data_IF_351171038326
#
_entry.id   IF_351171038326
#
_cell.length_a   1.000
_cell.length_b   1.000
_cell.length_c   1.000
_cell.angle_alpha   90.00
_cell.angle_beta   90.00
_cell.angle_gamma   90.00
#
_symmetry.space_group_name_H-M   'P 1'
#
loop_
_entity.id
_entity.type
_entity.pdbx_description
1 polymer ?
#
# COMPACT_ATOMS: atom_id res chain seq x y z
N UNK A 1 25.95 -73.93 -32.68
CA UNK A 1 26.56 -73.46 -33.90
C UNK A 1 27.10 -71.51 -34.37
N UNK A 2 28.32 -70.92 -34.20
CA UNK A 2 29.49 -71.12 -34.85
C UNK A 2 29.25 -69.68 -35.06
N UNK A 3 30.17 -68.72 -34.69
CA UNK A 3 31.31 -68.03 -34.72
C UNK A 3 31.09 -66.93 -34.75
N UNK A 4 32.36 -65.95 -33.65
CA UNK A 4 33.23 -65.89 -34.27
C UNK A 4 33.53 -64.70 -35.17
N UNK A 5 34.05 -63.33 -35.13
CA UNK A 5 35.05 -62.57 -35.58
C UNK A 5 34.95 -61.02 -35.25
N UNK A 6 35.43 -60.94 -34.01
CA UNK A 6 36.84 -60.20 -33.82
C UNK A 6 37.56 -58.80 -35.13
N UNK A 7 38.33 -58.51 -34.40
CA UNK A 7 39.44 -57.58 -35.04
C UNK A 7 38.89 -56.32 -35.31
N UNK A 8 39.68 -55.12 -35.36
CA UNK A 8 40.87 -54.26 -34.28
C UNK A 8 40.49 -52.85 -34.94
N UNK A 9 40.98 -52.13 -33.92
CA UNK A 9 41.43 -50.62 -34.09
C UNK A 9 42.58 -50.65 -34.80
N UNK A 10 42.92 -49.38 -35.48
CA UNK A 10 43.34 -48.43 -34.69
C UNK A 10 43.84 -46.85 -34.90
N UNK A 11 43.86 -46.18 -33.93
CA UNK A 11 44.46 -44.87 -33.63
C UNK A 11 44.14 -43.57 -34.59
N UNK A 12 44.71 -42.47 -33.62
CA UNK A 12 45.19 -41.47 -33.37
C UNK A 12 45.65 -40.95 -34.96
N UNK A 13 44.91 -39.45 -34.46
CA UNK A 13 45.85 -38.17 -35.12
C UNK A 13 44.97 -37.01 -34.64
N UNK A 14 45.57 -36.02 -33.68
CA UNK A 14 45.11 -34.56 -33.27
C UNK A 14 46.02 -34.12 -34.65
N UNK A 15 45.73 -33.01 -34.83
CA UNK A 15 46.49 -31.89 -34.35
C UNK A 15 45.43 -30.50 -34.35
N UNK A 16 45.36 -29.09 -33.21
CA UNK A 16 45.30 -28.01 -33.58
C UNK A 16 44.57 -26.95 -33.99
N UNK A 17 44.39 -26.46 -33.28
CA UNK A 17 43.26 -25.23 -32.68
C UNK A 17 43.72 -24.10 -33.88
N UNK A 18 43.65 -22.89 -33.48
CA UNK A 18 42.73 -21.77 -32.62
C UNK A 18 41.84 -20.97 -33.13
N UNK A 19 41.52 -19.74 -32.18
CA UNK A 19 40.69 -18.68 -32.24
C UNK A 19 38.88 -19.18 -31.30
N UNK A 20 38.46 -18.34 -30.86
CA UNK A 20 37.24 -18.07 -30.08
C UNK A 20 36.74 -16.77 -31.10
N UNK A 21 35.88 -16.05 -30.34
CA UNK A 21 35.22 -16.17 -29.25
C UNK A 21 33.76 -15.74 -29.38
N UNK A 22 33.02 -14.92 -29.06
CA UNK A 22 32.14 -15.10 -27.47
C UNK A 22 30.99 -14.82 -27.33
N UNK A 23 30.52 -15.70 -26.00
CA UNK A 23 29.31 -15.31 -25.70
C UNK A 23 28.03 -16.00 -26.05
N UNK A 24 27.85 -16.67 -25.43
CA UNK A 24 26.16 -17.05 -25.09
C UNK A 24 25.91 -18.02 -23.99
N UNK A 25 25.46 -16.79 -22.99
CA UNK A 25 24.90 -17.13 -22.05
C UNK A 25 24.11 -18.16 -21.62
N UNK A 26 24.62 -19.76 -21.48
CA UNK A 26 23.59 -20.55 -21.30
C UNK A 26 23.04 -20.66 -19.88
N UNK A 27 21.65 -19.55 -20.43
CA UNK A 27 20.44 -19.84 -19.12
C UNK A 27 20.37 -21.23 -18.87
N UNK A 28 20.80 -21.83 -17.92
CA UNK A 28 20.31 -22.95 -17.34
C UNK A 28 18.85 -23.01 -17.18
N UNK A 29 18.28 -23.21 -17.78
CA UNK A 29 17.05 -23.61 -17.83
C UNK A 29 16.67 -25.19 -16.94
N UNK A 30 16.53 -25.04 -15.49
CA UNK A 30 16.09 -26.22 -14.82
C UNK A 30 14.68 -26.79 -15.32
N UNK A 31 14.58 -27.98 -15.57
CA UNK A 31 13.34 -28.52 -15.84
C UNK A 31 12.40 -28.30 -14.88
N UNK A 32 11.66 -27.80 -14.80
CA UNK A 32 10.83 -27.52 -13.59
C UNK A 32 10.02 -28.44 -13.03
N UNK A 33 9.88 -29.68 -12.55
CA UNK A 33 9.12 -30.60 -11.69
C UNK A 33 8.46 -29.56 -10.94
N UNK A 34 6.92 -30.07 -10.85
CA UNK A 34 6.06 -29.82 -10.22
C UNK A 34 4.98 -28.44 -10.69
N UNK A 35 4.54 -28.76 -11.90
CA UNK A 35 3.46 -28.40 -12.72
C UNK A 35 1.99 -28.59 -11.92
N UNK A 36 1.81 -28.39 -11.08
CA UNK A 36 0.63 -27.51 -10.35
C UNK A 36 0.46 -26.47 -10.73
N UNK A 37 -0.68 -26.13 -10.99
CA UNK A 37 -0.87 -24.76 -11.53
C UNK A 37 -1.19 -24.56 -9.78
N UNK A 38 -0.32 -23.25 -9.48
CA UNK A 38 -1.04 -22.67 -8.23
C UNK A 38 -2.28 -22.12 -9.06
N UNK A 39 -3.64 -22.17 -7.82
CA UNK A 39 -4.65 -21.71 -8.48
C UNK A 39 -4.10 -19.95 -8.23
N UNK A 40 -4.18 -19.04 -9.20
CA UNK A 40 -3.99 -17.91 -9.04
C UNK A 40 -5.42 -17.97 -8.27
N UNK A 41 -5.44 -17.90 -7.36
CA UNK A 41 -6.86 -17.22 -6.78
C UNK A 41 -7.15 -16.11 -6.88
N UNK A 42 -7.89 -15.44 -8.27
CA UNK A 42 -7.92 -14.23 -8.68
C UNK A 42 -8.69 -13.98 -7.55
N UNK A 43 -7.88 -12.58 -6.64
CA UNK A 43 -8.15 -11.78 -5.62
C UNK A 43 -8.54 -10.67 -6.44
N UNK A 44 -8.85 -10.12 -7.23
CA UNK A 44 -9.67 -8.58 -7.46
C UNK A 44 -10.63 -8.78 -6.30
N UNK A 45 -10.17 -7.51 -5.62
CA UNK A 45 -11.31 -7.09 -4.64
C UNK A 45 -12.44 -7.06 -5.63
N UNK A 46 -12.33 -6.48 -6.92
CA UNK A 46 -13.70 -6.10 -7.55
C UNK A 46 -14.98 -7.53 -8.09
N UNK A 47 -14.40 -8.28 -8.51
CA UNK A 47 -14.69 -9.27 -8.67
C UNK A 47 -15.27 -10.18 -7.13
N UNK A 48 -14.60 -10.20 -6.24
CA UNK A 48 -14.99 -10.76 -5.14
C UNK A 48 -15.90 -10.15 -4.81
N UNK A 49 -16.07 -8.75 -4.65
CA UNK A 49 -17.56 -8.05 -4.04
C UNK A 49 -18.76 -8.26 -4.75
N UNK A 50 -18.41 -7.87 -6.26
CA UNK A 50 -19.51 -8.76 -7.04
C UNK A 50 -19.79 -9.92 -6.89
N UNK A 51 -19.46 -11.09 -6.27
CA UNK A 51 -19.80 -12.34 -6.41
C UNK A 51 -20.13 -12.28 -4.59
N UNK A 52 -19.76 -11.88 -3.45
CA UNK A 52 -20.43 -11.44 -2.32
C UNK A 52 -21.90 -10.77 -2.61
N UNK A 53 -22.13 -9.94 -3.09
CA UNK A 53 -23.38 -9.21 -3.53
C UNK A 53 -24.32 -10.44 -3.98
N UNK A 54 -23.88 -11.22 -4.41
CA UNK A 54 -25.06 -12.13 -4.74
C UNK A 54 -24.98 -13.55 -3.33
N UNK A 55 -24.44 -13.33 -2.40
CA UNK A 55 -24.51 -14.44 -1.29
C UNK A 55 -23.60 -14.98 -1.05
N UNK A 56 -22.40 -14.96 -1.99
CA UNK A 56 -21.21 -15.75 -1.59
C UNK A 56 -20.46 -15.64 -0.39
N UNK A 57 -20.54 -16.23 0.60
CA UNK A 57 -19.99 -15.78 1.80
C UNK A 57 -18.05 -15.82 1.99
N UNK A 58 -17.79 -17.22 0.85
CA UNK A 58 -16.34 -17.08 0.84
C UNK A 58 -15.84 -15.87 0.36
N UNK A 59 -16.17 -15.43 -1.31
CA UNK A 59 -15.77 -14.19 -1.60
C UNK A 59 -15.68 -13.34 -0.64
N UNK A 60 -16.91 -12.76 0.14
CA UNK A 60 -16.94 -11.98 1.30
C UNK A 60 -15.90 -11.75 1.94
N UNK A 61 -15.67 -12.99 2.44
CA UNK A 61 -14.18 -13.37 3.67
C UNK A 61 -13.12 -13.01 2.92
N UNK A 62 -12.84 -13.74 1.61
CA UNK A 62 -11.54 -13.33 0.48
C UNK A 62 -11.49 -11.28 0.63
N UNK A 63 -12.73 -10.93 0.34
CA UNK A 63 -12.62 -9.47 -0.19
C UNK A 63 -11.98 -8.62 0.96
N UNK A 64 -12.92 -9.13 1.97
CA UNK A 64 -12.39 -8.11 3.78
C UNK A 64 -10.94 -8.25 3.98
N UNK A 65 -10.63 -9.91 3.29
CA UNK A 65 -8.90 -10.12 3.94
C UNK A 65 -8.35 -9.18 2.75
N UNK A 66 -8.50 -8.96 1.66
CA UNK A 66 -7.77 -8.68 0.78
C UNK A 66 -7.72 -6.84 0.98
N UNK A 67 -8.92 -6.57 1.58
CA UNK A 67 -8.45 -4.54 1.58
C UNK A 67 -8.42 -4.46 3.01
N UNK A 68 -8.82 -5.05 3.97
CA UNK A 68 -8.62 -4.78 5.68
C UNK A 68 -7.35 -3.73 5.94
N UNK A 69 -6.28 -4.14 5.16
CA UNK A 69 -5.26 -3.53 5.80
C UNK A 69 -5.02 -2.25 5.11
N UNK A 70 -5.71 -1.58 3.74
CA UNK A 70 -5.60 -0.70 3.62
C UNK A 70 -6.72 0.56 3.67
N UNK A 71 -7.75 0.19 4.09
CA UNK A 71 -8.80 0.57 5.14
C UNK A 71 -8.21 0.89 6.32
N UNK A 72 -7.67 0.20 7.44
CA UNK A 72 -7.10 0.36 8.20
C UNK A 72 -5.98 1.32 8.05
N UNK A 73 -4.85 1.24 7.43
CA UNK A 73 -4.01 2.34 7.22
C UNK A 73 -4.78 3.49 6.99
N UNK A 74 -5.66 3.94 6.23
CA UNK A 74 -6.49 4.69 5.72
C UNK A 74 -6.99 5.83 6.80
N UNK A 75 -7.65 4.37 7.99
CA UNK A 75 -8.23 5.53 8.89
C UNK A 75 -7.57 5.58 10.07
N UNK A 76 -6.69 4.91 10.18
CA UNK A 76 -5.43 5.67 11.16
C UNK A 76 -4.43 6.47 10.97
N UNK A 77 -4.38 6.75 9.09
CA UNK A 77 -3.89 8.30 9.07
C UNK A 77 -4.41 9.13 8.81
N UNK A 78 -6.02 9.49 8.66
CA UNK A 78 -6.97 10.40 8.70
C UNK A 78 -7.06 10.98 10.22
N UNK A 79 -7.37 9.97 10.94
CA UNK A 79 -8.29 10.31 12.70
C UNK A 79 -6.98 9.73 13.34
N UNK A 80 -6.54 8.40 13.74
CA UNK A 80 -5.74 8.12 14.39
C UNK A 80 -5.30 6.38 14.35
N UNK A 81 -4.33 5.93 15.18
CA UNK A 81 -4.30 4.78 15.31
C UNK A 81 -5.19 3.86 15.97
N UNK A 82 -5.60 3.82 17.31
CA UNK A 82 -6.25 4.08 18.38
C UNK A 82 -7.79 3.67 18.22
N UNK A 83 -8.50 4.73 16.98
CA UNK A 83 -9.61 4.48 16.77
C UNK A 83 -9.76 3.71 15.30
N UNK A 84 -8.31 3.25 14.39
CA UNK A 84 -8.79 2.71 13.19
C UNK A 84 -9.07 1.72 13.58
N UNK A 85 -9.75 0.45 14.23
CA UNK A 85 -10.21 -0.85 14.66
C UNK A 85 -11.36 -0.69 14.23
N UNK A 86 -11.78 0.42 15.44
CA UNK A 86 -13.51 0.77 15.36
C UNK A 86 -14.57 1.41 14.07
N UNK A 87 -13.17 2.12 13.19
CA UNK A 87 -13.41 3.03 11.89
C UNK A 87 -13.53 1.92 10.98
N UNK A 88 -12.41 1.02 11.13
CA UNK A 88 -12.37 -0.41 9.81
C UNK A 88 -13.94 -1.10 9.87
N UNK A 89 -14.52 -1.19 11.25
CA UNK A 89 -15.76 -1.88 11.47
C UNK A 89 -16.38 -1.02 10.90
N UNK A 90 -16.83 0.05 11.08
CA UNK A 90 -17.71 0.83 11.00
C UNK A 90 -17.93 1.16 8.98
N UNK A 91 -16.94 0.96 8.48
CA UNK A 91 -16.29 1.06 6.98
C UNK A 91 -17.04 -0.21 6.38
N UNK A 92 -16.73 -1.24 6.91
CA UNK A 92 -17.28 -3.05 6.59
C UNK A 92 -18.79 -2.62 6.98
N UNK A 93 -19.17 -2.44 8.04
CA UNK A 93 -21.11 -2.63 8.20
C UNK A 93 -21.94 -1.66 7.19
N UNK A 94 -21.14 -0.14 6.66
CA UNK A 94 -21.83 0.60 5.26
C UNK A 94 -21.76 0.22 4.52
N UNK A 95 -20.27 -0.52 4.06
CA UNK A 95 -19.43 -1.10 2.91
C UNK A 95 -21.04 -2.82 2.57
N UNK A 96 -21.01 -3.40 3.38
CA UNK A 96 -22.38 -4.76 3.60
C UNK A 96 -23.61 -3.47 3.43
N UNK A 97 -24.00 -2.91 3.58
CA UNK A 97 -25.16 -2.34 3.47
C UNK A 97 -25.27 -1.66 2.04
N UNK A 98 -24.51 -1.19 1.79
CA UNK A 98 -24.25 -0.65 0.18
C UNK A 98 -23.71 -1.34 -0.63
N UNK A 99 -23.26 -2.77 -0.30
CA UNK A 99 -22.66 -3.73 -1.84
C UNK A 99 -23.63 -4.24 -2.47
N UNK A 100 -25.44 -4.60 -2.27
CA UNK A 100 -26.08 -5.15 -3.04
C UNK A 100 -26.30 -4.00 -4.17
N UNK A 101 -26.12 -2.70 -4.13
CA UNK A 101 -25.85 -1.52 -5.19
C UNK A 101 -24.97 -1.21 -5.75
N UNK A 102 -23.79 -1.71 -5.42
CA UNK A 102 -22.59 -1.99 -6.14
C UNK A 102 -22.63 -2.16 -7.82
N UNK A 103 -22.46 -1.07 -8.60
CA UNK A 103 -22.38 -1.06 -10.18
C UNK A 103 -20.93 -1.44 -10.77
N UNK A 104 -19.82 -1.75 -9.95
CA UNK A 104 -18.38 -1.86 -11.05
C UNK A 104 -18.11 -0.48 -11.77
N UNK A 105 -18.53 0.45 -11.60
CA UNK A 105 -18.14 2.02 -12.09
C UNK A 105 -16.70 2.57 -11.72
N UNK A 106 -16.10 1.39 -11.07
CA UNK A 106 -14.78 2.00 -10.06
C UNK A 106 -14.01 0.41 -9.75
N UNK A 107 -13.11 0.69 -9.32
CA UNK A 107 -12.93 -0.88 -8.36
C UNK A 107 -13.32 -1.09 -7.25
N UNK A 108 -13.70 -1.66 -6.55
CA UNK A 108 -13.93 -1.97 -5.18
C UNK A 108 -13.45 -1.50 -4.47
N UNK A 109 -11.91 -1.42 -4.55
CA UNK A 109 -10.82 -1.09 -3.73
C UNK A 109 -11.13 0.69 -3.69
N UNK A 110 -11.33 1.01 -4.65
CA UNK A 110 -11.68 2.60 -4.74
C UNK A 110 -12.85 2.73 -3.85
N UNK A 111 -13.90 2.31 -4.38
CA UNK A 111 -15.02 2.25 -3.77
C UNK A 111 -15.10 2.32 -2.10
N UNK A 112 -14.46 1.23 -1.80
CA UNK A 112 -14.59 1.26 -0.37
C UNK A 112 -13.71 1.96 0.81
N UNK A 113 -13.09 2.81 -0.39
CA UNK A 113 -11.83 4.23 0.44
C UNK A 113 -12.74 4.94 0.14
N UNK A 114 -13.40 5.07 -0.52
CA UNK A 114 -14.82 6.61 -0.88
C UNK A 114 -15.31 6.07 0.70
N UNK A 115 -15.57 5.41 0.62
CA UNK A 115 -16.67 4.86 2.32
C UNK A 115 -15.61 5.14 3.49
N UNK A 116 -14.86 4.42 3.30
CA UNK A 116 -13.65 4.88 4.34
C UNK A 116 -13.24 6.15 4.70
N UNK A 117 -13.20 7.33 3.91
CA UNK A 117 -12.91 8.89 3.82
C UNK A 117 -14.51 9.50 4.47
N UNK A 118 -15.17 9.04 4.14
CA UNK A 118 -16.61 9.42 4.67
C UNK A 118 -16.79 8.98 6.32
N UNK A 119 -16.54 8.04 6.63
CA UNK A 119 -16.27 7.45 8.10
C UNK A 119 -15.09 8.01 9.03
N UNK A 120 -14.12 8.23 8.07
CA UNK A 120 -12.92 9.73 8.68
C UNK A 120 -13.91 10.57 9.28
N UNK A 121 -13.74 11.62 7.87
CA UNK A 121 -14.66 12.66 7.90
C UNK A 121 -15.92 12.89 8.81
N UNK A 122 -16.47 11.89 9.20
CA UNK A 122 -17.97 11.68 10.42
C UNK A 122 -17.12 12.07 11.44
N UNK A 123 -16.17 11.07 11.65
CA UNK A 123 -15.52 10.77 12.94
C UNK A 123 -14.86 12.07 13.36
N UNK A 124 -14.05 12.69 12.31
CA UNK A 124 -13.06 13.90 12.75
C UNK A 124 -13.94 15.39 12.75
N UNK A 125 -15.07 15.44 12.54
CA UNK A 125 -16.09 16.35 12.85
C UNK A 125 -17.21 16.15 13.99
N UNK A 126 -17.37 14.66 14.16
CA UNK A 126 -18.02 14.18 15.55
C UNK A 126 -17.02 14.13 16.32
N UNK A 127 -14.98 14.44 16.53
CA UNK A 127 -14.47 14.79 17.32
C UNK A 127 -14.40 16.02 17.60
N UNK A 128 -14.32 17.01 16.76
CA UNK A 128 -14.67 18.73 16.87
C UNK A 128 -15.83 19.33 17.39
N UNK A 129 -16.66 18.82 17.36
CA UNK A 129 -18.02 18.85 17.86
C UNK A 129 -17.71 18.73 19.23
N UNK A 130 -17.26 17.21 19.82
CA UNK A 130 -17.17 17.20 21.52
C UNK A 130 -16.05 18.37 22.08
N UNK A 131 -14.89 18.62 21.07
CA UNK A 131 -13.86 19.66 22.24
C UNK A 131 -14.51 20.95 21.98
N UNK A 132 -15.43 21.03 21.44
CA UNK A 132 -16.01 22.32 21.35
C UNK A 132 -17.40 22.45 22.94
N UNK A 133 -17.58 21.15 23.62
CA UNK A 133 -18.40 21.22 24.87
C UNK A 133 -17.43 21.43 25.57
N UNK A 134 -17.88 21.74 27.07
CA UNK A 134 -16.88 21.57 27.83
C UNK A 134 -16.73 20.35 28.76
N UNK A 135 -15.99 19.70 28.30
CA UNK A 135 -15.60 18.50 28.83
C UNK A 135 -14.09 18.39 29.60
N UNK A 136 -13.73 17.61 30.91
CA UNK A 136 -12.35 17.58 31.00
C UNK A 136 -11.47 16.74 29.77
N UNK A 137 -10.39 17.37 30.04
CA UNK A 137 -9.44 16.83 28.72
C UNK A 137 -8.96 15.21 29.37
N UNK A 138 -9.60 14.78 28.39
CA UNK A 138 -8.96 13.13 28.68
C UNK A 138 -7.23 13.29 27.24
N UNK A 139 -6.15 13.56 28.17
CA UNK A 139 -5.03 13.58 27.44
C UNK A 139 -4.97 12.64 26.25
N UNK A 140 -4.27 12.80 25.08
CA UNK A 140 -3.99 12.24 24.02
C UNK A 140 -2.60 10.85 24.69
N UNK A 141 -3.44 10.09 24.73
CA UNK A 141 -2.37 9.13 25.30
C UNK A 141 -1.06 9.02 23.97
N UNK A 142 0.53 8.61 24.63
CA UNK A 142 1.15 8.61 23.64
C UNK A 142 1.32 7.65 22.86
N UNK A 143 1.93 7.37 21.33
CA UNK A 143 1.72 6.14 20.44
C UNK A 143 3.01 5.79 20.65
N UNK A 144 3.55 4.43 20.36
CA UNK A 144 5.21 3.79 20.04
C UNK A 144 6.08 5.08 19.04
N UNK A 145 6.96 4.60 19.26
CA UNK A 145 7.69 5.73 18.99
C UNK A 145 8.61 5.45 17.46
N UNK A 146 7.87 5.29 16.38
CA UNK A 146 8.44 4.91 15.31
C UNK A 146 7.64 5.19 14.17
N UNK A 147 6.41 4.52 14.29
CA UNK A 147 5.55 5.06 13.55
C UNK A 147 4.82 6.85 13.81
N UNK A 148 5.39 7.16 14.63
CA UNK A 148 4.92 8.45 15.23
C UNK A 148 5.67 9.80 14.20
N UNK A 149 6.69 9.62 13.85
CA UNK A 149 6.97 11.05 12.98
C UNK A 149 5.99 10.83 12.00
N UNK A 150 6.01 10.08 10.83
CA UNK A 150 5.68 10.34 10.07
C UNK A 150 3.96 10.27 10.21
N UNK A 151 2.93 10.04 10.97
CA UNK A 151 2.01 10.12 11.45
C UNK A 151 1.72 11.32 11.79
N UNK A 152 2.76 12.06 12.73
CA UNK A 152 3.07 13.21 13.12
C UNK A 152 2.78 13.95 12.25
N UNK A 153 3.56 14.31 11.13
CA UNK A 153 3.58 15.24 9.84
C UNK A 153 2.77 15.19 9.00
N UNK A 154 1.84 13.85 8.97
CA UNK A 154 0.69 13.80 7.98
C UNK A 154 -0.70 14.51 8.51
N UNK A 155 -0.70 14.54 10.32
CA UNK A 155 -1.58 15.85 11.03
C UNK A 155 -1.51 16.80 10.87
N UNK A 156 -0.59 17.57 10.62
CA UNK A 156 -0.23 18.94 9.71
C UNK A 156 -0.62 19.38 8.98
N UNK A 157 -0.84 18.61 7.84
CA UNK A 157 -1.85 18.48 6.69
C UNK A 157 -3.24 19.08 7.02
N UNK A 158 -4.13 19.89 5.63
CA UNK A 158 -6.01 19.75 6.02
C UNK A 158 -6.30 18.07 5.15
N UNK A 159 -7.44 18.12 6.17
CA UNK A 159 -8.15 17.05 5.81
C UNK A 159 -8.12 16.57 4.85
N UNK A 160 -8.51 17.60 3.64
CA UNK A 160 -8.68 17.09 2.16
C UNK A 160 -7.03 16.64 1.49
N UNK A 161 -6.27 17.93 1.80
CA UNK A 161 -4.80 17.25 1.51
C UNK A 161 -4.24 15.95 2.07
N UNK A 162 -4.57 15.79 3.23
CA UNK A 162 -4.10 14.44 4.53
C UNK A 162 -4.92 12.95 3.15
N UNK A 163 -5.88 13.62 3.23
CA UNK A 163 -6.66 12.12 2.05
C UNK A 163 -6.31 12.36 0.93
N UNK A 164 -6.03 13.12 0.36
CA UNK A 164 -5.29 12.43 -1.36
C UNK A 164 -4.08 12.02 -1.31
N UNK A 165 -3.49 12.81 0.03
CA UNK A 165 -1.94 12.61 -0.19
C UNK A 165 -2.04 10.76 0.08
N UNK A 166 -2.64 10.31 1.08
CA UNK A 166 -2.77 8.77 1.84
C UNK A 166 -3.04 7.71 0.34
N UNK A 167 -4.05 8.19 0.06
CA UNK A 167 -5.11 7.71 -1.49
C UNK A 167 -3.60 7.28 -1.93
N UNK A 168 -2.86 8.47 -2.31
CA UNK A 168 -1.59 8.09 -3.64
C UNK A 168 -0.34 8.09 -3.39
N UNK A 169 0.19 8.24 -2.47
CA UNK A 169 1.48 8.06 -1.69
C UNK A 169 1.75 7.19 -0.79
N UNK A 170 0.55 6.93 0.04
CA UNK A 170 1.05 5.77 0.70
C UNK A 170 -0.04 4.18 0.63
N UNK A 171 -1.30 4.35 0.21
CA UNK A 171 -2.16 3.40 -0.42
C UNK A 171 -1.71 3.54 -1.83
N UNK A 172 -1.14 4.19 -3.04
CA UNK A 172 -0.61 3.52 -4.21
C UNK A 172 -1.97 3.85 -5.32
N UNK A 173 -3.06 4.38 -5.01
CA UNK A 173 -4.20 5.01 -6.04
C UNK A 173 -3.66 5.67 -7.14
N UNK A 174 -4.13 5.08 -8.41
CA UNK A 174 -3.93 6.05 -9.38
C UNK A 174 -4.17 7.72 -8.85
N UNK A 175 -4.24 8.89 -9.75
CA UNK A 175 -4.77 9.93 -9.29
C UNK A 175 -6.39 10.22 -9.49
N UNK A 176 -6.68 9.22 -10.47
CA UNK A 176 -8.29 9.37 -11.01
C UNK A 176 -8.89 8.26 -10.04
N UNK A 177 -8.55 7.02 -9.55
CA UNK A 177 -8.97 6.65 -8.42
C UNK A 177 -9.04 6.90 -7.60
N UNK A 178 -8.05 7.85 -7.01
CA UNK A 178 -8.34 8.98 -5.46
C UNK A 178 -9.51 10.22 -6.04
N UNK A 179 -9.29 10.48 -7.16
CA UNK A 179 -10.66 11.26 -7.56
C UNK A 179 -11.65 10.78 -7.69
N UNK A 180 -12.08 10.02 -7.87
CA UNK A 180 -13.70 9.53 -7.95
C UNK A 180 -13.32 8.87 -5.93
N UNK A 181 -12.84 8.44 -5.34
CA UNK A 181 -12.97 8.41 -4.19
C UNK A 181 -13.21 9.71 -3.24
N UNK A 182 -12.13 10.89 -3.62
CA UNK A 182 -12.94 12.23 -2.87
C UNK A 182 -13.85 12.87 -3.60
N UNK A 183 -14.16 12.36 -4.96
CA UNK A 183 -15.29 13.27 -5.74
C UNK A 183 -15.20 14.87 -5.53
N UNK A 184 -13.84 14.66 -6.42
CA UNK A 184 -13.41 15.95 -6.96
C UNK A 184 -12.58 15.51 -8.40
N UNK A 185 -12.28 17.05 -9.24
CA UNK A 185 -11.56 16.33 -10.10
C UNK A 185 -10.63 16.06 -10.40
N UNK A 186 -9.75 15.08 -10.99
CA UNK A 186 -8.37 15.11 -10.96
C UNK A 186 -7.47 15.90 -10.75
N UNK A 187 -7.45 17.06 -11.31
CA UNK A 187 -6.67 18.27 -11.14
C UNK A 187 -6.47 19.08 -9.60
N UNK A 188 -7.94 18.34 -8.71
CA UNK A 188 -7.85 18.98 -7.78
C UNK A 188 -7.03 17.85 -6.91
N UNK A 189 -6.95 16.75 -6.90
CA UNK A 189 -5.86 15.61 -5.85
C UNK A 189 -4.83 16.09 -6.48
N UNK A 190 -4.07 16.61 -7.70
CA UNK A 190 -3.04 16.75 -8.20
C UNK A 190 -2.40 17.90 -7.46
N UNK A 191 -3.34 19.44 -7.57
CA UNK A 191 -2.80 20.01 -6.41
C UNK A 191 -3.12 20.43 -4.61
N UNK A 192 -3.69 19.44 -4.31
CA UNK A 192 -3.76 19.01 -2.96
C UNK A 192 -2.60 18.34 -2.52
N UNK A 193 -1.67 17.08 -3.67
CA UNK A 193 -1.07 16.19 -3.37
C UNK A 193 0.22 17.01 -3.35
N UNK A 194 0.51 18.01 -4.11
CA UNK A 194 0.89 19.11 -4.67
C UNK A 194 2.08 19.61 -3.13
N UNK A 195 0.58 20.28 -2.83
CA UNK A 195 0.56 21.08 -1.28
C UNK A 195 0.92 20.64 -0.19
N UNK A 196 0.58 19.36 -0.17
CA UNK A 196 0.98 18.21 0.93
C UNK A 196 2.21 18.21 1.12
N UNK A 197 3.01 17.88 -0.06
CA UNK A 197 4.66 17.70 -0.31
C UNK A 197 5.03 18.62 0.28
N UNK A 198 4.49 19.96 -0.62
CA UNK A 198 4.88 21.24 0.17
C UNK A 198 5.34 21.37 1.78
N UNK A 199 4.02 21.31 2.43
CA UNK A 199 3.59 21.47 3.87
C UNK A 199 4.97 20.41 4.47
N UNK A 200 4.98 19.06 3.94
CA UNK A 200 5.90 18.07 4.62
C UNK A 200 7.29 18.08 4.69
N UNK A 201 7.34 18.54 3.52
CA UNK A 201 8.66 18.89 3.29
C UNK A 201 9.33 20.51 4.14
N UNK A 202 8.99 21.08 4.49
CA UNK A 202 8.84 22.59 5.49
C UNK A 202 8.97 21.88 6.63
N UNK A 203 7.86 21.11 7.15
CA UNK A 203 7.84 20.62 8.40
C UNK A 203 9.08 19.82 8.63
N UNK A 204 9.62 18.67 8.32
CA UNK A 204 10.91 18.14 8.05
C UNK A 204 11.80 18.92 8.61
N UNK A 205 12.10 20.19 7.27
CA UNK A 205 13.27 21.22 7.45
C UNK A 205 13.51 21.62 8.90
N UNK A 206 12.15 22.23 9.24
CA UNK A 206 11.56 22.80 10.65
C UNK A 206 12.35 22.49 11.74
N UNK A 207 11.72 20.78 11.48
CA UNK A 207 11.91 19.74 12.48
C UNK A 207 13.81 19.66 12.57
N UNK A 208 14.54 19.80 11.97
CA UNK A 208 15.87 19.60 11.78
C UNK A 208 16.64 20.66 12.38
N UNK A 209 17.56 19.98 13.44
CA UNK A 209 18.28 20.90 14.59
C UNK A 209 19.16 21.45 13.62
N UNK A 210 19.21 22.83 13.64
CA UNK A 210 20.48 23.65 13.54
C UNK A 210 21.30 23.25 14.02
N UNK A 211 22.36 22.91 12.81
CA UNK A 211 23.63 22.35 13.04
C UNK A 211 24.78 23.50 13.43
N UNK A 212 24.12 24.57 14.18
CA UNK A 212 24.54 26.05 14.77
C UNK A 212 24.95 26.00 16.36
N UNK A 213 24.48 24.58 16.81
CA UNK A 213 24.70 24.82 18.62
C UNK A 213 25.90 23.65 18.72
N UNK A 214 26.83 23.82 18.22
CA UNK A 214 28.27 23.13 18.66
C UNK A 214 28.94 24.20 19.62
N UNK A 215 29.04 23.91 20.95
CA UNK A 215 29.96 24.59 21.84
C UNK A 215 30.79 25.09 21.52
N UNK A 216 31.37 26.49 21.46
CA UNK A 216 32.60 26.83 21.09
C UNK A 216 33.96 26.35 22.18
N UNK A 217 34.50 25.06 22.12
CA UNK A 217 35.36 24.88 23.77
C UNK A 217 36.64 25.77 23.42
N UNK A 218 35.99 26.52 24.72
CA UNK A 218 36.93 28.10 25.35
C UNK A 218 38.09 27.25 25.56
N UNK A 219 38.90 26.36 25.51
CA UNK A 219 40.16 26.05 25.75
C UNK A 219 41.62 27.35 25.47
N UNK A 220 41.40 28.26 26.23
CA UNK A 220 42.63 29.33 26.27
C UNK A 220 42.99 29.31 27.57
N UNK A 221 44.41 29.18 27.82
CA UNK A 221 45.21 29.67 28.63
C UNK A 221 45.53 28.50 29.60
#
# INVERSE_FOLDING_TARGET
MGGLGSVLAPAVRSPHGPDGPPGATASCRMPGAWGLPSPVMDDDPTRLLLAAATGDRVALSRFVRATQADVWRFCAALVDPAAADDLTQEVYLRALRAMPRFQARSSARTWLLAIARRVAADEIRHRQRRRQLPHPEIADSPDPAGQVALHGLIRHLDEDQRSAFVLTQVLGLSYADAAVSCEVPVGTIRSRVARARERLVTAVTDDAPSADDQPRDQTGA
#
